data_IF_720393221101
#
_entry.id   IF_720393221101
#
_cell.length_a   1.000
_cell.length_b   1.000
_cell.length_c   1.000
_cell.angle_alpha   90.00
_cell.angle_beta   90.00
_cell.angle_gamma   90.00
#
_symmetry.space_group_name_H-M   'P 1'
#
loop_
_entity.id
_entity.type
_entity.pdbx_description
1 polymer ?
#
# COMPACT_ATOMS: atom_id res chain seq x y z
N UNK A 1 -49.99 12.73 10.47
CA UNK A 1 -49.60 14.61 10.91
C UNK A 1 -50.26 14.39 12.18
N UNK A 2 -49.75 15.15 13.61
CA UNK A 2 -49.76 15.64 14.73
C UNK A 2 -48.40 16.14 15.45
N UNK A 3 -48.05 17.07 15.46
CA UNK A 3 -47.23 17.78 15.78
C UNK A 3 -47.44 18.22 17.53
N UNK A 4 -45.70 18.32 17.93
CA UNK A 4 -45.38 19.46 19.34
C UNK A 4 -45.75 18.45 20.36
N UNK A 5 -45.41 18.84 21.22
CA UNK A 5 -43.96 19.98 21.78
C UNK A 5 -42.60 19.28 22.74
N UNK A 6 -41.63 19.30 22.69
CA UNK A 6 -40.73 19.62 23.64
C UNK A 6 -40.67 18.83 25.00
N UNK A 7 -39.26 17.70 24.97
CA UNK A 7 -38.10 17.94 26.51
C UNK A 7 -37.02 17.94 25.85
N UNK A 8 -36.28 19.20 25.82
CA UNK A 8 -35.22 19.83 26.40
C UNK A 8 -34.58 18.83 27.77
N UNK A 9 -33.51 18.43 26.94
CA UNK A 9 -32.42 17.88 28.63
C UNK A 9 -31.27 17.21 27.96
N UNK A 10 -30.33 18.33 27.87
CA UNK A 10 -29.29 19.02 28.67
C UNK A 10 -27.89 17.47 28.25
N UNK A 11 -26.91 17.75 27.21
CA UNK A 11 -25.70 17.38 27.45
C UNK A 11 -25.47 15.73 28.08
N UNK A 12 -24.79 14.85 27.65
CA UNK A 12 -23.75 14.14 27.97
C UNK A 12 -23.16 13.62 27.18
N UNK A 13 -22.17 14.59 26.85
CA UNK A 13 -20.70 13.94 26.35
C UNK A 13 -20.01 13.04 27.23
N UNK A 14 -19.83 11.47 26.83
CA UNK A 14 -18.51 11.67 27.07
C UNK A 14 -18.11 10.33 26.12
N UNK A 15 -17.11 10.56 25.12
CA UNK A 15 -16.97 9.55 23.88
C UNK A 15 -15.84 8.14 25.09
N UNK A 16 -16.51 7.04 24.50
CA UNK A 16 -16.12 6.14 25.49
C UNK A 16 -15.02 5.01 24.20
N UNK A 17 -13.58 5.13 24.70
CA UNK A 17 -12.59 4.24 23.95
C UNK A 17 -12.10 4.18 22.78
N UNK A 18 -11.10 5.36 22.21
CA UNK A 18 -10.06 5.64 21.85
C UNK A 18 -9.27 4.94 22.54
N UNK A 19 -8.61 3.62 22.37
CA UNK A 19 -7.69 2.77 22.51
C UNK A 19 -6.41 2.68 22.06
N UNK A 20 -5.80 4.30 21.93
CA UNK A 20 -4.91 5.01 20.82
C UNK A 20 -3.84 4.35 21.70
N UNK A 21 -3.16 3.26 20.79
CA UNK A 21 -1.85 2.87 21.35
C UNK A 21 -1.36 3.86 20.39
N UNK A 22 -0.89 4.82 21.37
CA UNK A 22 0.51 5.75 20.92
C UNK A 22 1.73 5.52 21.08
N UNK A 23 2.29 4.86 19.70
CA UNK A 23 3.79 4.18 20.23
C UNK A 23 4.23 5.89 19.28
N UNK A 24 4.97 6.49 20.22
CA UNK A 24 5.30 7.87 20.13
C UNK A 24 6.85 7.45 19.76
N UNK A 25 7.34 8.20 19.03
CA UNK A 25 8.93 8.30 18.68
C UNK A 25 9.60 7.33 17.73
N UNK A 26 9.84 7.51 16.29
CA UNK A 26 11.13 8.35 16.03
C UNK A 26 10.77 9.07 14.83
N UNK A 27 10.87 10.26 14.98
CA UNK A 27 11.04 11.13 14.04
C UNK A 27 12.48 11.00 13.48
N UNK A 28 13.29 10.95 12.35
CA UNK A 28 15.02 10.97 12.32
C UNK A 28 15.30 9.33 12.14
N UNK A 29 15.14 8.95 11.21
CA UNK A 29 15.47 7.67 10.85
C UNK A 29 15.31 7.36 8.78
N UNK A 30 14.52 8.30 8.00
CA UNK A 30 13.96 8.06 6.59
C UNK A 30 15.47 8.06 5.44
N UNK A 31 16.41 8.38 6.18
CA UNK A 31 17.67 8.40 5.13
C UNK A 31 18.99 7.93 5.40
N UNK A 32 18.77 6.43 5.93
CA UNK A 32 19.65 5.73 6.15
C UNK A 32 19.72 4.28 6.69
N UNK A 33 18.26 3.87 6.00
CA UNK A 33 18.14 2.47 5.31
C UNK A 33 18.15 2.16 4.34
N UNK A 34 18.93 2.80 3.46
CA UNK A 34 19.03 2.28 1.54
C UNK A 34 20.23 1.32 1.39
N UNK A 35 21.06 1.26 2.47
CA UNK A 35 22.37 0.50 2.39
C UNK A 35 22.39 -1.06 2.65
N UNK A 36 21.14 -1.78 3.05
CA UNK A 36 21.00 -3.11 3.19
C UNK A 36 19.85 -4.01 3.47
N UNK A 37 19.15 -3.49 2.49
CA UNK A 37 17.33 -4.44 2.30
C UNK A 37 17.76 -5.68 1.72
N UNK A 38 17.74 -6.67 2.42
CA UNK A 38 17.79 -8.08 1.97
C UNK A 38 16.72 -8.47 0.83
N UNK A 39 17.06 -9.20 0.13
CA UNK A 39 16.49 -9.64 -1.13
C UNK A 39 14.62 -10.21 -1.09
N UNK A 40 15.35 -10.81 0.55
CA UNK A 40 13.79 -11.48 0.94
C UNK A 40 13.17 -10.25 1.23
N UNK A 41 13.13 -9.29 1.93
CA UNK A 41 12.25 -8.12 1.84
C UNK A 41 12.28 -7.20 0.85
N UNK A 42 12.91 -7.23 -0.11
CA UNK A 42 12.77 -6.35 -1.05
C UNK A 42 11.52 -7.28 -2.07
N UNK A 43 11.61 -8.35 -1.83
CA UNK A 43 10.25 -9.34 -2.36
C UNK A 43 9.52 -9.23 -1.87
N UNK A 44 9.18 -9.57 -0.80
CA UNK A 44 7.80 -8.72 0.79
C UNK A 44 7.38 -7.69 -0.09
N UNK A 45 8.04 -6.49 0.04
CA UNK A 45 7.48 -5.58 0.02
C UNK A 45 6.89 -5.13 -1.51
N UNK A 46 7.21 -5.77 -2.76
CA UNK A 46 7.20 -5.81 -3.85
C UNK A 46 5.76 -6.41 -3.84
N UNK A 47 5.30 -8.04 -3.46
CA UNK A 47 4.44 -8.52 -3.33
C UNK A 47 3.06 -7.71 -2.35
N UNK A 48 3.40 -7.03 -1.39
CA UNK A 48 2.51 -6.04 -0.97
C UNK A 48 2.11 -5.22 -1.68
N UNK A 49 2.95 -4.25 -2.04
CA UNK A 49 3.11 -3.34 -3.67
C UNK A 49 2.01 -3.52 -4.28
N UNK A 50 2.45 -4.86 -5.27
CA UNK A 50 1.53 -5.31 -6.23
C UNK A 50 0.09 -6.05 -5.65
N UNK A 51 -0.08 -6.77 -4.49
CA UNK A 51 -1.31 -6.86 -3.96
C UNK A 51 -2.43 -5.66 -3.75
N UNK A 52 -1.79 -4.85 -3.51
CA UNK A 52 -2.38 -3.66 -3.01
C UNK A 52 -2.80 -2.15 -3.68
N UNK A 53 -1.49 -2.30 -5.01
CA UNK A 53 -2.19 -0.96 -5.95
C UNK A 53 -2.32 -1.88 -7.15
N UNK A 54 -1.66 -2.54 -7.44
CA UNK A 54 -1.83 -2.69 -9.24
C UNK A 54 -3.02 -3.17 -9.68
N UNK A 55 -3.81 -3.72 -8.73
CA UNK A 55 -5.45 -4.08 -9.18
C UNK A 55 -6.18 -3.22 -8.76
N UNK A 56 -6.26 -1.70 -8.39
CA UNK A 56 -6.79 -0.86 -8.26
C UNK A 56 -7.16 0.12 -9.24
N UNK A 57 -7.03 -0.13 -10.70
CA UNK A 57 -7.15 0.50 -11.86
C UNK A 57 -7.59 0.06 -13.07
N UNK A 58 -7.47 -1.55 -12.96
CA UNK A 58 -7.98 -2.69 -13.85
C UNK A 58 -7.81 -3.97 -13.23
N UNK A 59 -7.88 -4.88 -13.70
CA UNK A 59 -7.80 -6.25 -13.12
C UNK A 59 -6.16 -6.66 -12.94
N UNK A 60 -5.88 -7.27 -11.88
CA UNK A 60 -4.62 -7.67 -11.33
C UNK A 60 -4.19 -8.98 -12.47
N UNK A 61 -2.76 -9.04 -12.61
CA UNK A 61 -2.44 -9.74 -13.47
C UNK A 61 -2.10 -10.88 -12.75
N UNK A 62 -1.78 -12.30 -12.70
CA UNK A 62 -1.06 -12.72 -12.52
C UNK A 62 0.74 -12.99 -12.58
N UNK A 63 1.80 -12.29 -11.76
CA UNK A 63 3.28 -12.59 -12.50
C UNK A 63 3.55 -13.69 -12.97
N UNK A 64 2.91 -14.97 -13.12
CA UNK A 64 2.98 -15.78 -13.85
C UNK A 64 2.54 -15.63 -15.43
N UNK A 65 1.45 -14.80 -15.80
CA UNK A 65 1.00 -14.84 -17.27
C UNK A 65 2.22 -13.83 -18.47
N UNK A 66 3.19 -13.20 -17.86
CA UNK A 66 4.18 -12.53 -18.43
C UNK A 66 5.48 -12.68 -18.32
N UNK A 67 6.49 -12.69 -18.86
CA UNK A 67 7.68 -13.04 -19.16
C UNK A 67 8.59 -12.04 -18.27
N UNK A 68 10.05 -12.18 -18.02
CA UNK A 68 10.81 -10.65 -17.77
C UNK A 68 11.01 -9.98 -18.33
N UNK A 69 11.16 -10.60 -19.91
CA UNK A 69 10.94 -9.30 -20.87
C UNK A 69 9.59 -8.73 -20.70
N UNK A 70 8.56 -9.18 -20.77
CA UNK A 70 7.21 -8.55 -20.76
C UNK A 70 7.47 -7.57 -19.56
N UNK A 71 7.16 -7.92 -18.45
CA UNK A 71 7.35 -7.22 -17.59
C UNK A 71 8.00 -5.96 -17.33
N UNK A 72 9.09 -5.86 -17.98
CA UNK A 72 9.72 -4.14 -18.23
C UNK A 72 9.02 -3.30 -19.05
N UNK A 73 8.55 -3.41 -19.77
CA UNK A 73 7.78 -2.32 -20.87
C UNK A 73 6.72 -2.74 -19.79
N UNK A 74 5.76 -3.17 -19.02
CA UNK A 74 4.76 -3.00 -18.37
C UNK A 74 4.96 -1.98 -17.42
N UNK A 75 5.86 -2.40 -16.34
CA UNK A 75 5.99 -1.61 -15.18
C UNK A 75 6.51 -0.49 -15.56
N UNK A 76 7.09 -0.30 -17.06
CA UNK A 76 7.79 1.53 -17.32
C UNK A 76 6.19 2.19 -17.59
N UNK A 77 5.18 1.60 -17.86
CA UNK A 77 4.23 1.84 -18.24
C UNK A 77 3.03 2.52 -16.64
N UNK A 78 3.02 1.09 -15.91
CA UNK A 78 2.50 1.12 -15.20
C UNK A 78 2.80 1.83 -13.89
N UNK A 79 4.26 1.89 -13.55
CA UNK A 79 4.61 2.47 -11.78
C UNK A 79 4.06 4.11 -12.35
N UNK A 80 4.07 4.68 -13.41
CA UNK A 80 4.12 6.54 -13.11
C UNK A 80 2.58 6.50 -12.92
N UNK A 81 1.93 5.73 -13.64
CA UNK A 81 0.24 5.61 -13.57
C UNK A 81 -0.13 5.56 -12.20
N UNK A 82 0.30 4.00 -11.55
CA UNK A 82 -0.33 3.67 -10.19
C UNK A 82 0.82 4.64 -8.99
N UNK A 83 1.51 5.37 -9.74
CA UNK A 83 2.29 6.68 -8.90
C UNK A 83 3.47 6.04 -7.96
N UNK A 84 3.81 5.09 -8.30
CA UNK A 84 5.15 4.63 -7.47
C UNK A 84 6.52 5.43 -7.77
N UNK A 85 7.26 5.49 -6.45
CA UNK A 85 8.12 6.06 -6.68
C UNK A 85 9.19 4.89 -7.56
N UNK A 86 10.82 5.57 -7.32
CA UNK A 86 11.40 4.44 -7.75
C UNK A 86 12.39 3.52 -6.82
N UNK A 87 12.16 3.63 -5.91
CA UNK A 87 12.29 2.44 -4.68
C UNK A 87 11.15 1.29 -4.98
N UNK A 88 9.91 1.77 -4.74
CA UNK A 88 8.41 0.67 -4.66
C UNK A 88 8.55 0.46 -6.36
N UNK A 89 9.16 0.71 -7.62
CA UNK A 89 8.94 0.31 -8.75
C UNK A 89 9.85 -0.71 -8.96
N UNK A 90 11.04 -0.47 -8.43
CA UNK A 90 12.52 -1.93 -8.38
C UNK A 90 11.82 -2.94 -7.62
N UNK A 91 11.30 -3.03 -6.16
CA UNK A 91 10.70 -3.63 -5.16
C UNK A 91 9.83 -4.97 -6.39
N UNK A 92 8.40 -4.07 -6.62
CA UNK A 92 7.38 -4.81 -7.22
C UNK A 92 7.80 -5.63 -9.14
N UNK A 93 9.23 -4.62 -9.51
CA UNK A 93 9.65 -5.06 -10.49
C UNK A 93 10.55 -6.25 -10.31
N UNK A 94 10.71 -6.71 -9.29
CA UNK A 94 11.77 -7.61 -8.78
C UNK A 94 10.58 -8.79 -8.12
N UNK A 95 9.56 -8.47 -7.52
CA UNK A 95 8.45 -9.86 -6.85
C UNK A 95 7.94 -10.28 -8.49
N UNK A 96 7.26 -9.25 -9.60
CA UNK A 96 6.79 -9.86 -10.26
C UNK A 96 8.04 -10.89 -11.28
N UNK A 97 9.41 -10.54 -11.42
CA UNK A 97 10.00 -11.09 -12.27
C UNK A 97 10.57 -12.18 -11.94
N UNK A 98 10.18 -12.70 -10.17
CA UNK A 98 10.63 -13.74 -9.26
C UNK A 98 9.65 -14.95 -9.58
N UNK A 99 8.84 -14.30 -9.75
CA UNK A 99 7.06 -15.60 -10.12
C UNK A 99 6.80 -15.67 -11.66
N UNK A 100 7.50 -14.96 -12.65
CA UNK A 100 6.90 -14.48 -14.17
C UNK A 100 7.47 -16.20 -14.81
N UNK A 101 6.61 -15.96 -16.18
CA UNK A 101 6.73 -17.30 -16.50
C UNK A 101 8.10 -17.16 -16.85
N UNK A 102 8.30 -18.49 -16.92
CA UNK A 102 9.60 -19.45 -17.10
C UNK A 102 9.47 -19.45 -18.74
#
# INVERSE_FOLDING_TARGET
MKKYLYSVCLVGVIVYSCKTQQTTTTTTETSTITANLTKEEMLKKGEDLFNLRCGRCHDLPKPSDFTVEDWKPIMASMAPKAKLNAEETNWVLAYVNANAKK
#
